data_IF_433046119159
#
_entry.id   IF_433046119159
#
_cell.length_a   1.000
_cell.length_b   1.000
_cell.length_c   1.000
_cell.angle_alpha   90.00
_cell.angle_beta   90.00
_cell.angle_gamma   90.00
#
_symmetry.space_group_name_H-M   'P 1'
#
loop_
_entity.id
_entity.type
_entity.pdbx_description
1 polymer ?
#
# COMPACT_ATOMS: atom_id res chain seq x y z
N UNK A 1 14.97 1.80 -6.91
CA UNK A 1 14.09 3.25 -7.14
C UNK A 1 14.80 3.73 -8.14
N UNK A 2 13.37 4.12 -9.37
CA UNK A 2 14.01 5.58 -10.31
C UNK A 2 14.49 6.58 -9.71
N UNK A 3 15.33 7.26 -10.32
CA UNK A 3 16.36 8.21 -9.11
C UNK A 3 15.71 9.17 -10.66
N UNK A 4 14.38 9.97 -10.36
CA UNK A 4 14.16 11.29 -11.12
C UNK A 4 14.11 12.46 -10.17
N UNK A 5 15.04 13.74 -10.57
CA UNK A 5 15.21 14.60 -9.58
C UNK A 5 14.32 15.23 -8.85
N UNK A 6 12.94 14.97 -9.19
CA UNK A 6 12.07 15.79 -8.59
C UNK A 6 11.10 14.63 -7.37
N UNK A 7 11.43 13.43 -7.99
CA UNK A 7 10.69 12.47 -6.89
C UNK A 7 11.75 12.45 -5.37
N UNK A 8 13.25 12.79 -5.86
CA UNK A 8 13.72 12.71 -4.75
C UNK A 8 13.78 14.65 -4.05
N UNK A 9 13.07 15.48 -4.56
CA UNK A 9 13.07 16.75 -3.67
C UNK A 9 11.91 16.50 -2.91
N UNK A 10 10.92 15.64 -3.07
CA UNK A 10 10.03 15.54 -2.18
C UNK A 10 10.40 15.33 -0.83
N UNK A 11 10.99 13.72 -0.97
CA UNK A 11 11.83 12.54 -0.08
C UNK A 11 13.33 13.25 0.14
N UNK A 12 13.51 14.28 -0.16
CA UNK A 12 15.22 14.54 0.25
C UNK A 12 15.04 15.84 0.95
N UNK A 13 14.04 16.89 0.28
CA UNK A 13 14.28 18.00 1.12
C UNK A 13 12.16 18.36 1.61
N UNK A 14 11.53 18.55 1.14
CA UNK A 14 9.82 18.83 1.39
C UNK A 14 9.85 18.13 2.59
N UNK A 15 9.80 16.63 3.00
CA UNK A 15 9.40 15.78 3.91
C UNK A 15 10.38 16.30 4.68
N UNK A 16 11.65 16.29 5.15
CA UNK A 16 12.24 16.50 6.02
C UNK A 16 12.28 17.93 6.66
N UNK A 17 11.78 18.79 5.69
CA UNK A 17 11.65 20.56 5.74
C UNK A 17 9.84 20.54 6.96
N UNK A 18 8.73 19.31 6.64
CA UNK A 18 7.47 19.53 7.02
C UNK A 18 8.04 19.02 8.46
N UNK A 19 8.69 17.62 8.53
CA UNK A 19 8.68 17.02 9.31
C UNK A 19 9.13 17.98 11.09
N UNK A 20 10.10 18.89 10.68
CA UNK A 20 10.45 20.18 11.53
C UNK A 20 9.80 20.60 11.96
N UNK A 21 8.68 21.08 11.33
CA UNK A 21 7.64 21.55 11.62
C UNK A 21 6.28 20.52 12.59
N UNK A 22 6.48 19.50 12.46
CA UNK A 22 5.47 18.46 12.39
C UNK A 22 6.17 16.97 13.35
N UNK A 23 6.09 16.91 14.36
CA UNK A 23 6.39 15.76 15.43
C UNK A 23 5.61 14.65 14.94
N UNK A 24 4.51 14.28 14.68
CA UNK A 24 4.32 13.32 14.39
C UNK A 24 5.20 12.70 13.28
N UNK A 25 5.53 13.67 11.61
CA UNK A 25 6.06 13.32 10.56
C UNK A 25 7.21 13.16 10.74
N UNK A 26 8.32 13.87 11.79
CA UNK A 26 9.10 13.48 11.89
C UNK A 26 9.09 11.78 12.93
N UNK A 27 8.66 11.57 13.48
CA UNK A 27 8.45 10.09 14.40
C UNK A 27 8.26 9.30 13.13
N UNK A 28 7.74 9.14 12.18
CA UNK A 28 7.55 8.46 11.10
C UNK A 28 8.89 9.04 10.14
N UNK A 29 9.49 9.92 9.61
CA UNK A 29 10.70 9.46 8.74
C UNK A 29 12.03 8.64 9.72
N UNK A 30 11.97 8.84 11.01
CA UNK A 30 12.95 8.52 12.10
C UNK A 30 12.45 6.60 12.02
N UNK A 31 11.02 6.60 12.37
CA UNK A 31 10.86 5.28 12.21
C UNK A 31 11.04 3.99 11.00
N UNK A 32 11.20 4.86 9.85
CA UNK A 32 11.35 4.19 8.67
C UNK A 32 13.12 3.82 8.35
N UNK A 33 13.53 5.16 9.11
CA UNK A 33 15.10 5.58 8.96
C UNK A 33 15.24 4.30 10.11
N UNK A 34 14.82 3.76 11.30
CA UNK A 34 15.17 2.46 12.25
C UNK A 34 14.95 1.61 11.41
N UNK A 35 13.72 1.16 10.70
CA UNK A 35 13.74 0.09 10.00
C UNK A 35 14.65 -0.19 9.04
N UNK A 36 14.99 0.69 8.11
CA UNK A 36 15.76 0.76 7.39
C UNK A 36 17.03 0.19 7.64
N UNK A 37 17.80 0.34 8.98
CA UNK A 37 18.77 0.08 9.54
C UNK A 37 18.46 -1.00 10.06
N UNK A 38 17.36 -1.68 10.48
CA UNK A 38 17.11 -3.00 10.52
C UNK A 38 17.39 -4.21 9.66
N UNK A 39 17.28 -3.37 8.40
CA UNK A 39 16.77 -4.35 7.65
C UNK A 39 18.92 -4.43 6.77
N UNK A 40 19.53 -3.77 6.80
CA UNK A 40 20.79 -3.26 6.22
C UNK A 40 21.97 -3.88 7.56
N UNK A 41 21.44 -4.15 8.97
CA UNK A 41 22.26 -4.56 9.55
C UNK A 41 21.53 -5.56 10.31
N UNK A 42 21.58 -7.24 10.21
CA UNK A 42 20.73 -7.63 10.56
C UNK A 42 21.15 -8.42 12.22
N UNK A 43 22.27 -8.14 12.49
CA UNK A 43 22.55 -8.08 14.24
C UNK A 43 22.46 -7.57 14.99
N UNK A 44 21.62 -6.08 14.48
CA UNK A 44 21.01 -5.12 15.31
C UNK A 44 19.72 -5.26 14.78
N UNK A 45 19.28 -5.77 14.07
CA UNK A 45 18.18 -5.86 13.87
C UNK A 45 16.82 -5.77 15.18
N UNK A 46 17.06 -6.25 15.99
CA UNK A 46 15.40 -6.68 17.08
C UNK A 46 15.95 -4.96 17.59
N UNK A 47 17.27 -4.36 18.04
CA UNK A 47 17.26 -2.61 18.35
C UNK A 47 16.66 -1.84 17.45
N UNK A 48 17.10 -1.95 16.81
CA UNK A 48 16.14 -0.96 15.50
C UNK A 48 14.95 -1.15 15.69
N UNK A 49 14.39 -2.56 15.14
CA UNK A 49 13.06 -2.23 15.28
C UNK A 49 12.73 -2.38 16.33
N UNK A 50 12.92 -2.18 17.58
CA UNK A 50 12.05 -1.53 18.72
C UNK A 50 12.65 -0.43 18.94
N UNK A 51 12.71 0.37 18.38
CA UNK A 51 13.03 1.70 18.69
C UNK A 51 12.10 2.38 17.18
N UNK A 52 11.89 1.71 15.93
CA UNK A 52 10.88 1.65 15.18
C UNK A 52 9.96 2.02 16.04
N UNK A 53 8.95 0.84 16.21
CA UNK A 53 8.06 0.46 16.96
C UNK A 53 7.76 1.45 18.10
N UNK A 54 8.68 1.84 18.75
CA UNK A 54 8.82 3.50 19.62
C UNK A 54 8.22 4.88 19.25
N UNK A 55 8.75 4.30 17.94
CA UNK A 55 8.78 6.04 17.41
C UNK A 55 7.40 5.75 16.32
N UNK A 56 6.67 4.74 15.90
CA UNK A 56 5.56 4.37 15.60
C UNK A 56 4.20 4.49 16.64
N UNK A 57 4.44 4.01 17.84
CA UNK A 57 3.59 4.33 18.56
C UNK A 57 3.18 5.96 19.51
N UNK A 58 4.41 6.41 18.71
CA UNK A 58 4.25 7.98 19.40
C UNK A 58 3.27 9.03 18.51
N UNK A 59 3.60 8.39 17.39
CA UNK A 59 3.20 9.01 16.10
C UNK A 59 1.36 8.71 16.33
N UNK A 60 0.46 7.50 16.52
CA UNK A 60 -0.64 7.47 16.81
C UNK A 60 -2.06 8.42 17.51
N UNK A 61 -1.38 8.43 18.84
CA UNK A 61 -1.65 10.13 19.32
C UNK A 61 -1.53 11.15 19.17
N UNK A 62 -0.33 11.66 18.39
CA UNK A 62 -0.05 12.79 17.81
C UNK A 62 -0.58 12.90 16.51
N UNK A 63 -1.11 11.90 16.08
CA UNK A 63 -2.02 12.47 14.36
C UNK A 63 -3.54 12.24 14.27
N UNK A 64 -3.89 11.37 15.54
CA UNK A 64 -5.33 11.29 16.15
C UNK A 64 -5.57 12.75 16.34
N UNK A 65 -4.91 13.53 17.33
CA UNK A 65 -5.36 14.96 17.71
C UNK A 65 -5.63 15.62 16.33
N UNK A 66 -4.11 15.65 15.65
CA UNK A 66 -3.88 16.67 14.37
C UNK A 66 -5.15 16.40 13.32
N UNK A 67 -5.52 15.11 13.13
CA UNK A 67 -6.29 15.05 12.78
C UNK A 67 -7.88 15.44 12.95
N UNK A 68 -8.03 16.22 14.35
CA UNK A 68 -9.50 16.68 14.54
C UNK A 68 -9.02 18.17 14.15
N UNK A 69 -8.57 18.64 14.02
CA UNK A 69 -8.01 19.96 13.51
C UNK A 69 -7.24 19.90 12.34
N UNK A 70 -7.90 19.55 11.52
CA UNK A 70 -7.29 19.50 10.08
C UNK A 70 -7.26 20.91 9.11
N UNK A 71 -6.43 21.05 8.32
CA UNK A 71 -6.55 22.65 7.79
C UNK A 71 -6.09 22.27 6.61
N UNK A 72 -5.43 23.43 5.87
CA UNK A 72 -5.53 23.10 4.24
C UNK A 72 -3.32 23.29 4.35
N UNK A 73 -3.03 23.83 5.74
CA UNK A 73 -1.85 23.93 5.73
C UNK A 73 -1.38 22.35 6.09
N UNK A 74 -2.00 21.73 7.58
CA UNK A 74 -1.01 20.67 8.19
C UNK A 74 -2.01 19.69 7.05
N UNK A 75 -2.91 19.49 6.44
CA UNK A 75 -3.22 18.42 5.37
C UNK A 75 -2.00 17.50 4.59
N UNK A 76 -0.83 18.17 4.39
CA UNK A 76 0.42 17.99 3.90
C UNK A 76 1.39 17.16 4.79
N UNK A 77 1.45 17.24 5.98
CA UNK A 77 2.17 16.80 6.83
C UNK A 77 1.43 15.20 7.66
N UNK A 78 0.57 15.37 7.26
CA UNK A 78 -0.63 14.66 8.10
C UNK A 78 -0.73 13.55 6.76
N UNK A 79 -0.67 13.96 5.38
CA UNK A 79 -0.91 12.83 4.38
C UNK A 79 0.25 12.47 4.13
N UNK A 80 1.69 12.73 4.58
CA UNK A 80 2.64 12.55 4.77
C UNK A 80 3.01 11.66 6.03
N UNK A 81 2.08 11.35 6.66
CA UNK A 81 2.82 10.93 7.98
C UNK A 81 1.96 9.52 7.04
N UNK A 82 0.50 9.99 7.15
CA UNK A 82 -0.13 8.61 7.12
C UNK A 82 0.79 7.88 5.66
N UNK A 83 1.05 8.24 4.89
CA UNK A 83 1.67 7.48 3.62
C UNK A 83 2.96 7.13 4.20
N UNK A 84 3.77 7.77 5.66
CA UNK A 84 4.92 6.85 5.84
C UNK A 84 4.65 5.80 6.81
N UNK A 85 3.51 6.11 7.57
CA UNK A 85 3.17 4.85 8.60
C UNK A 85 2.66 3.84 7.43
N UNK A 86 2.05 3.60 6.10
CA UNK A 86 1.62 2.72 5.58
C UNK A 86 3.33 1.90 5.05
N UNK A 87 4.19 2.71 4.92
CA UNK A 87 5.85 2.37 4.81
C UNK A 87 5.56 1.47 5.91
N UNK A 88 5.76 1.94 6.83
CA UNK A 88 6.48 1.36 8.23
C UNK A 88 5.90 0.04 8.61
N UNK A 89 4.21 -0.09 8.36
CA UNK A 89 3.50 -1.47 8.33
C UNK A 89 4.40 -2.73 7.51
N UNK A 90 4.25 -2.08 6.15
CA UNK A 90 5.19 -2.99 5.47
C UNK A 90 6.17 -3.16 5.67
N UNK A 91 7.43 -2.35 6.32
CA UNK A 91 8.64 -2.87 6.53
C UNK A 91 8.44 -3.46 8.12
N UNK A 92 7.90 -2.89 9.23
CA UNK A 92 7.53 -3.47 10.25
C UNK A 92 7.40 -5.73 10.05
N UNK A 93 6.18 -5.92 9.42
CA UNK A 93 5.98 -7.26 8.69
C UNK A 93 7.77 -7.42 8.56
N UNK A 94 7.88 -7.10 7.29
CA UNK A 94 9.47 -7.44 6.78
C UNK A 94 10.45 -7.98 7.45
N UNK A 95 10.74 -7.17 8.93
CA UNK A 95 11.59 -7.15 10.14
C UNK A 95 11.45 -7.93 11.28
N UNK A 96 10.22 -8.83 11.17
CA UNK A 96 9.56 -9.33 12.51
C UNK A 96 9.19 -10.92 12.52
N UNK A 97 9.49 -11.58 12.75
CA UNK A 97 8.84 -13.10 12.85
C UNK A 97 7.36 -13.09 12.47
N UNK A 98 6.73 -13.59 11.74
CA UNK A 98 5.80 -13.53 10.90
C UNK A 98 4.13 -13.73 11.66
N UNK A 99 3.41 -13.11 11.89
CA UNK A 99 1.75 -13.79 12.03
C UNK A 99 0.79 -13.53 10.69
N UNK A 100 -0.03 -14.12 10.47
CA UNK A 100 -0.78 -14.33 9.22
C UNK A 100 -0.16 -12.93 8.27
N UNK A 101 -0.02 -13.16 7.34
CA UNK A 101 0.33 -12.27 6.04
C UNK A 101 -0.90 -11.15 5.75
N UNK A 102 -1.73 -12.13 5.40
CA UNK A 102 -3.22 -11.70 5.38
C UNK A 102 -3.78 -10.80 6.21
N UNK A 103 -3.54 -10.77 7.84
CA UNK A 103 -3.90 -10.14 8.83
C UNK A 103 -3.63 -8.79 8.52
N UNK A 104 -2.06 -8.54 8.81
CA UNK A 104 -1.43 -7.76 8.80
C UNK A 104 -1.43 -6.74 7.61
N UNK A 105 -1.54 -7.46 5.81
CA UNK A 105 -1.93 -6.82 4.89
C UNK A 105 -4.17 -5.99 4.95
N UNK A 106 -4.68 -6.85 5.79
CA UNK A 106 -6.06 -6.46 5.94
C UNK A 106 -5.89 -4.73 6.74
N UNK A 107 -4.62 -5.00 8.00
CA UNK A 107 -4.58 -3.65 8.60
C UNK A 107 -4.36 -2.80 7.48
N UNK A 108 -3.03 -3.05 7.18
CA UNK A 108 -1.89 -1.96 5.96
C UNK A 108 -3.74 -1.55 5.18
N UNK A 109 -4.86 -2.32 4.49
CA UNK A 109 -5.25 -1.79 3.98
C UNK A 109 -6.39 -0.70 4.65
N UNK A 110 -6.63 -1.00 5.63
CA UNK A 110 -7.86 -0.37 6.78
C UNK A 110 -7.13 1.38 7.19
N UNK A 111 -5.46 1.30 7.34
CA UNK A 111 -4.87 2.26 7.25
C UNK A 111 -4.79 3.28 5.98
N UNK A 112 -4.79 2.75 5.40
CA UNK A 112 -4.78 3.27 3.57
C UNK A 112 -6.04 3.98 2.77
N UNK A 113 -6.96 2.97 3.32
CA UNK A 113 -8.65 3.53 2.88
C UNK A 113 -8.71 4.21 3.66
N UNK A 114 -8.27 4.73 5.45
CA UNK A 114 -8.24 5.96 6.35
C UNK A 114 -8.03 7.07 5.31
N UNK A 115 -6.73 6.84 4.70
CA UNK A 115 -6.53 8.08 3.75
C UNK A 115 -7.77 9.19 2.85
N UNK A 116 -8.40 8.10 2.38
CA UNK A 116 -8.96 8.46 0.98
C UNK A 116 -10.25 10.05 1.29
N UNK A 117 -10.46 10.10 2.91
CA UNK A 117 -11.06 11.09 3.02
C UNK A 117 -10.66 11.91 3.19
N UNK A 118 -9.34 12.50 3.18
CA UNK A 118 -8.14 13.42 3.31
C UNK A 118 -7.55 13.60 2.10
N UNK A 119 -7.88 12.74 1.30
CA UNK A 119 -7.32 12.78 -0.14
C UNK A 119 -8.79 13.16 -0.94
N UNK A 120 -9.88 13.17 -0.59
CA UNK A 120 -11.18 13.75 -1.12
C UNK A 120 -11.12 15.63 -0.84
N UNK A 121 -11.22 15.04 0.66
CA UNK A 121 -11.74 16.90 1.34
C UNK A 121 -10.20 17.77 0.69
N UNK A 122 -9.20 17.62 0.79
CA UNK A 122 -8.17 18.62 0.60
C UNK A 122 -6.91 18.27 -1.09
N UNK A 123 -7.99 17.57 -2.17
CA UNK A 123 -7.79 17.36 -3.33
C UNK A 123 -6.91 18.70 -4.05
N UNK A 124 -7.39 20.13 -3.71
CA UNK A 124 -7.02 20.94 -4.26
C UNK A 124 -5.49 21.55 -3.41
N UNK A 125 -5.74 21.13 -2.06
CA UNK A 125 -4.39 21.52 -1.49
C UNK A 125 -3.22 21.00 -1.94
N UNK A 126 -3.53 19.44 -2.05
CA UNK A 126 -2.78 18.60 -2.40
C UNK A 126 -2.06 18.37 -3.76
N UNK A 127 -2.79 18.34 -4.18
CA UNK A 127 -2.61 18.91 -5.67
C UNK A 127 -1.73 20.38 -6.40
N UNK A 128 -1.65 21.39 -5.57
CA UNK A 128 -1.03 21.99 -5.83
C UNK A 128 0.13 22.36 -4.97
N UNK A 129 -0.01 21.93 -3.61
CA UNK A 129 1.37 21.64 -2.69
C UNK A 129 2.79 21.08 -2.61
N UNK A 130 3.41 21.14 -1.63
CA UNK A 130 4.51 20.21 -1.75
C UNK A 130 4.85 19.05 -2.13
N UNK A 131 3.45 18.16 -2.05
CA UNK A 131 3.14 16.67 -2.58
C UNK A 131 3.10 16.37 -3.94
N UNK A 132 2.51 17.66 -4.50
CA UNK A 132 1.58 17.74 -6.24
C UNK A 132 2.61 16.70 -6.55
N UNK A 133 3.53 16.51 -7.19
CA UNK A 133 4.42 16.10 -7.84
C UNK A 133 4.31 14.08 -7.50
N UNK A 134 3.75 13.57 -6.76
CA UNK A 134 3.05 12.58 -6.70
C UNK A 134 1.65 11.40 -7.04
N UNK A 135 0.93 13.07 -7.33
CA UNK A 135 -0.24 13.28 -7.87
C UNK A 135 -0.47 12.83 -9.56
N UNK A 136 1.23 13.65 -10.29
CA UNK A 136 1.04 13.73 -11.38
C UNK A 136 1.82 12.80 -12.33
N UNK A 137 1.31 12.56 -13.59
CA UNK A 137 1.76 11.32 -14.25
C UNK A 137 3.50 11.79 -14.69
N UNK A 138 4.09 10.62 -14.06
CA UNK A 138 5.82 10.82 -14.11
C UNK A 138 6.05 10.84 -15.68
N UNK A 139 7.21 11.38 -15.94
CA UNK A 139 7.53 11.66 -17.57
C UNK A 139 8.39 10.81 -18.05
N UNK A 140 8.42 9.50 -17.09
CA UNK A 140 9.16 8.73 -17.68
C UNK A 140 8.30 7.08 -16.66
N UNK A 141 6.97 7.34 -17.91
CA UNK A 141 6.16 5.44 -17.42
C UNK A 141 7.09 4.64 -18.11
N UNK A 142 6.56 3.88 -17.11
CA UNK A 142 6.79 2.10 -17.43
C UNK A 142 6.50 1.10 -17.88
N UNK A 143 6.27 0.37 -18.64
CA UNK A 143 5.35 -0.32 -19.30
C UNK A 143 6.14 -1.62 -18.44
N UNK A 144 4.99 -2.98 -18.18
CA UNK A 144 5.80 -4.27 -17.74
C UNK A 144 4.83 -5.63 -18.43
N UNK A 145 4.94 -5.67 -18.87
CA UNK A 145 5.00 -7.15 -19.56
C UNK A 145 4.27 -8.06 -18.38
N UNK A 146 4.84 -8.30 -17.53
CA UNK A 146 4.37 -9.00 -16.55
C UNK A 146 3.04 -8.32 -15.48
N UNK A 147 2.90 -7.08 -15.70
CA UNK A 147 1.75 -6.45 -15.32
C UNK A 147 0.69 -6.26 -16.20
N UNK A 148 1.11 -6.25 -17.70
CA UNK A 148 0.39 -6.86 -18.40
C UNK A 148 -0.53 -8.33 -18.47
N UNK A 149 -0.02 -9.59 -17.90
CA UNK A 149 -0.50 -10.42 -17.88
C UNK A 149 -1.83 -10.79 -17.16
N UNK A 150 -0.99 -9.81 -15.94
CA UNK A 150 -2.01 -9.98 -14.47
C UNK A 150 -3.07 -9.11 -14.56
N UNK A 151 -3.01 -8.23 -15.31
CA UNK A 151 -4.44 -7.17 -15.83
C UNK A 151 -5.22 -8.58 -16.96
N UNK A 152 -4.80 -9.06 -17.51
CA UNK A 152 -5.56 -9.44 -18.94
C UNK A 152 -5.96 -10.43 -18.04
N UNK A 153 -5.23 -11.31 -17.48
CA UNK A 153 -6.27 -12.73 -16.62
C UNK A 153 -6.94 -12.45 -15.63
N UNK A 154 -7.26 -11.12 -14.82
CA UNK A 154 -7.71 -10.63 -14.16
C UNK A 154 -9.28 -10.23 -14.63
N UNK A 155 -9.23 -9.80 -15.51
CA UNK A 155 -10.23 -9.13 -16.69
C UNK A 155 -10.86 -10.12 -17.15
N UNK A 156 -10.12 -10.80 -17.72
CA UNK A 156 -10.89 -12.29 -18.16
C UNK A 156 -12.16 -12.63 -17.10
N UNK A 157 -11.38 -12.59 -16.23
CA UNK A 157 -12.34 -13.57 -14.89
C UNK A 157 -13.66 -12.63 -14.66
N UNK A 158 -13.00 -11.33 -14.54
CA UNK A 158 -14.25 -10.63 -13.99
C UNK A 158 -15.38 -10.43 -15.41
N UNK A 159 -14.82 -10.34 -16.09
CA UNK A 159 -15.75 -10.47 -17.20
C UNK A 159 -16.93 -11.56 -17.47
N UNK A 160 -16.35 -12.77 -16.74
CA UNK A 160 -17.31 -13.77 -17.19
C UNK A 160 -17.80 -13.91 -16.00
N UNK A 161 -19.62 -14.32 -16.11
CA UNK A 161 -20.56 -14.19 -15.09
C UNK A 161 -20.29 -15.63 -14.28
N UNK A 162 -20.02 -16.77 -15.13
CA UNK A 162 -19.76 -17.93 -14.28
C UNK A 162 -18.38 -18.11 -13.50
N UNK A 163 -18.00 -17.27 -13.42
CA UNK A 163 -16.34 -17.30 -13.09
C UNK A 163 -16.83 -16.50 -11.64
N UNK A 164 -15.67 -17.73 -10.70
CA UNK A 164 -15.82 -16.97 -9.32
C UNK A 164 -15.96 -15.57 -8.99
N UNK A 165 -15.11 -14.76 -9.27
CA UNK A 165 -14.60 -13.55 -9.48
C UNK A 165 -16.09 -12.59 -9.74
N UNK A 166 -16.23 -12.79 -10.97
CA UNK A 166 -17.18 -12.69 -12.00
C UNK A 166 -18.96 -12.90 -11.27
N UNK A 167 -18.97 -13.64 -11.06
CA UNK A 167 -20.41 -14.07 -10.15
C UNK A 167 -20.92 -12.60 -8.60
N UNK A 168 -19.96 -12.55 -8.15
CA UNK A 168 -19.78 -11.45 -7.11
C UNK A 168 -19.44 -10.12 -7.33
N UNK A 169 -20.76 -9.06 -7.18
CA UNK A 169 -20.78 -7.51 -7.81
C UNK A 169 -19.26 -7.01 -6.87
N UNK A 170 -19.10 -6.98 -5.65
CA UNK A 170 -17.85 -6.82 -4.98
C UNK A 170 -17.09 -7.10 -5.53
N UNK A 171 -16.62 -8.55 -5.89
CA UNK A 171 -15.43 -8.64 -6.45
C UNK A 171 -15.12 -8.78 -7.53
N UNK A 172 -16.35 -8.45 -8.53
CA UNK A 172 -16.38 -7.93 -9.98
C UNK A 172 -15.63 -6.30 -9.88
N UNK A 173 -16.02 -5.86 -8.75
CA UNK A 173 -15.95 -4.56 -8.69
C UNK A 173 -14.23 -4.32 -8.33
N UNK A 174 -14.12 -4.64 -7.27
CA UNK A 174 -12.15 -5.32 -7.04
C UNK A 174 -11.70 -5.17 -8.33
N UNK A 175 -12.12 -6.47 -9.41
CA UNK A 175 -11.01 -6.74 -9.90
C UNK A 175 -11.14 -6.06 -10.71
N UNK A 176 -11.96 -5.18 -11.50
CA UNK A 176 -12.61 -4.03 -12.67
C UNK A 176 -11.13 -2.62 -11.97
N UNK A 177 -11.32 -2.46 -11.10
CA UNK A 177 -10.71 -1.27 -10.31
C UNK A 177 -8.84 -1.70 -10.43
N UNK A 178 -9.01 -3.00 -9.80
CA UNK A 178 -7.48 -3.36 -10.06
C UNK A 178 -7.01 -3.52 -11.32
N UNK A 179 -7.89 -4.13 -12.52
CA UNK A 179 -7.12 -4.16 -13.95
C UNK A 179 -6.64 -2.44 -14.06
N UNK A 180 -7.84 -1.64 -13.70
CA UNK A 180 -7.47 -0.27 -14.27
C UNK A 180 -6.79 0.76 -13.32
N UNK A 181 -6.31 0.17 -12.05
CA UNK A 181 -4.81 0.58 -10.95
C UNK A 181 -3.82 0.05 -11.86
N UNK A 182 -3.64 -0.84 -12.31
CA UNK A 182 -2.42 -1.84 -13.33
C UNK A 182 -2.31 -0.77 -14.28
N UNK A 183 -3.44 -0.62 -15.43
CA UNK A 183 -3.30 0.12 -16.52
C UNK A 183 -3.07 1.58 -16.44
N UNK A 184 -3.29 2.27 -15.36
CA UNK A 184 -2.98 3.65 -15.05
C UNK A 184 -1.17 3.99 -14.42
N UNK A 185 -1.08 2.62 -14.10
CA UNK A 185 0.21 3.02 -12.99
C UNK A 185 1.14 2.68 -14.26
N UNK A 186 0.97 1.82 -15.35
CA UNK A 186 1.76 1.42 -16.28
C UNK A 186 2.04 2.97 -17.28
N UNK A 187 0.94 3.79 -17.67
CA UNK A 187 0.52 4.80 -18.23
C UNK A 187 1.12 6.20 -17.52
N UNK A 188 1.77 6.00 -16.25
CA UNK A 188 1.82 7.15 -15.57
C UNK A 188 3.00 7.15 -14.22
N UNK A 189 3.58 6.15 -14.32
CA UNK A 189 4.05 5.53 -12.97
C UNK A 189 5.44 5.48 -13.74
N UNK A 190 6.92 5.54 -13.29
CA UNK A 190 7.99 5.07 -12.99
C UNK A 190 8.51 3.55 -12.53
N UNK A 191 7.53 3.55 -11.56
CA UNK A 191 7.18 2.31 -10.36
C UNK A 191 5.70 1.98 -10.33
N UNK A 192 5.60 1.46 -11.43
CA UNK A 192 4.15 0.80 -11.82
C UNK A 192 3.61 -0.03 -10.53
N UNK A 193 4.61 -1.53 -9.85
CA UNK A 193 3.82 -1.83 -9.05
C UNK A 193 3.94 -1.03 -7.43
N UNK A 194 4.82 -0.66 -7.48
CA UNK A 194 4.65 0.52 -6.02
C UNK A 194 2.89 1.17 -6.36
N UNK A 195 2.90 2.05 -7.56
CA UNK A 195 1.98 2.75 -7.75
C UNK A 195 0.38 1.94 -7.59
N UNK A 196 0.47 0.65 -7.67
CA UNK A 196 -0.86 -0.25 -7.52
C UNK A 196 -0.69 -0.45 -6.12
N UNK A 197 0.40 -0.99 -5.32
CA UNK A 197 0.16 -1.48 -4.53
C UNK A 197 -0.12 -0.89 -2.92
N UNK A 198 0.17 0.80 -3.63
CA UNK A 198 -0.50 2.19 -2.46
C UNK A 198 -1.51 2.68 -3.22
N UNK A 199 -1.82 2.54 -4.20
CA UNK A 199 -3.15 3.17 -4.55
C UNK A 199 -4.49 2.63 -4.71
N UNK A 200 -3.98 1.25 -5.25
CA UNK A 200 -5.76 0.77 -5.57
C UNK A 200 -6.60 0.23 -3.95
N UNK A 201 -5.77 -0.10 -2.78
CA UNK A 201 -6.31 -0.09 -1.84
C UNK A 201 -6.96 1.40 -0.93
N UNK A 202 -6.77 2.06 -1.46
CA UNK A 202 -7.36 3.37 -1.05
C UNK A 202 -9.38 3.18 -1.46
N UNK A 203 -9.49 2.79 -2.28
CA UNK A 203 -10.54 2.93 -3.14
C UNK A 203 -11.36 1.79 -2.92
N UNK A 204 -11.18 0.96 -1.78
CA UNK A 204 -11.89 -0.60 -2.03
C UNK A 204 -13.04 -0.08 -1.11
N UNK A 205 -13.88 -0.60 -1.51
CA UNK A 205 -15.20 -0.70 -1.12
C UNK A 205 -15.77 -1.86 0.44
N UNK A 206 -16.05 -1.05 0.74
CA UNK A 206 -16.41 -1.62 2.34
C UNK A 206 -16.80 -3.01 2.42
N UNK A 207 -17.94 -3.92 1.20
CA UNK A 207 -18.46 -4.87 0.90
C UNK A 207 -17.24 -5.70 0.31
N UNK A 208 -15.77 -5.20 -0.54
CA UNK A 208 -15.06 -6.43 -0.73
C UNK A 208 -14.30 -6.71 0.47
N UNK A 209 -14.32 -5.41 1.44
CA UNK A 209 -13.40 -5.58 2.48
C UNK A 209 -13.95 -6.38 4.08
N UNK A 210 -15.46 -6.68 3.63
CA UNK A 210 -16.52 -7.18 4.37
C UNK A 210 -15.85 -8.86 3.91
N UNK A 211 -15.82 -8.77 2.95
CA UNK A 211 -15.62 -10.40 1.86
C UNK A 211 -14.49 -10.94 2.66
N UNK A 212 -13.17 -10.26 2.21
CA UNK A 212 -11.87 -10.41 2.88
C UNK A 212 -12.00 -10.93 4.03
N UNK A 213 -12.17 -10.24 5.30
CA UNK A 213 -12.22 -10.06 6.21
C UNK A 213 -13.38 -11.55 6.75
N UNK A 214 -14.08 -11.99 5.78
CA UNK A 214 -14.81 -13.31 6.27
C UNK A 214 -14.63 -14.51 5.79
N UNK A 215 -12.87 -14.11 5.11
CA UNK A 215 -12.12 -15.38 4.64
C UNK A 215 -13.09 -15.62 3.26
N UNK A 216 -13.73 -14.71 2.49
CA UNK A 216 -14.78 -15.41 1.35
C UNK A 216 -14.00 -15.72 0.17
N UNK A 217 -14.05 -17.32 -0.52
CA UNK A 217 -13.03 -17.28 -1.50
C UNK A 217 -12.58 -16.53 -3.39
N UNK A 218 -13.62 -15.71 -3.64
CA UNK A 218 -13.75 -14.97 -4.08
C UNK A 218 -13.12 -13.84 -4.04
N UNK A 219 -12.98 -13.42 -2.99
CA UNK A 219 -12.23 -11.88 -2.67
C UNK A 219 -10.83 -12.55 -2.73
N UNK A 220 -10.40 -13.18 -2.10
CA UNK A 220 -9.06 -14.40 -1.89
C UNK A 220 -8.55 -14.43 -3.29
N UNK A 221 -8.98 -15.07 -4.26
CA UNK A 221 -8.57 -14.68 -6.06
C UNK A 221 -8.32 -13.51 -6.52
N UNK A 222 -9.09 -12.31 -5.84
CA UNK A 222 -8.54 -10.95 -6.46
C UNK A 222 -7.96 -10.42 -5.32
N UNK A 223 -7.20 -10.80 -4.31
CA UNK A 223 -6.30 -10.52 -3.36
C UNK A 223 -5.37 -11.03 -3.96
N UNK A 224 -5.41 -12.33 -4.24
CA UNK A 224 -3.89 -12.96 -5.16
C UNK A 224 -3.25 -12.52 -6.19
N UNK A 225 -4.06 -11.75 -7.02
CA UNK A 225 -3.56 -10.99 -8.09
C UNK A 225 -3.28 -9.50 -7.61
N UNK A 226 -3.53 -9.07 -6.47
CA UNK A 226 -2.46 -8.10 -5.97
C UNK A 226 -1.54 -8.46 -5.02
N UNK A 227 -1.45 -9.46 -4.54
CA UNK A 227 -0.33 -10.01 -4.02
C UNK A 227 0.55 -10.80 -4.92
N UNK A 228 0.52 -11.12 -6.09
CA UNK A 228 1.07 -10.84 -7.66
C UNK A 228 1.73 -9.70 -8.04
N UNK A 229 1.07 -8.41 -7.99
CA UNK A 229 1.42 -7.46 -8.30
C UNK A 229 2.73 -6.62 -7.50
N UNK A 230 2.44 -7.08 -6.14
CA UNK A 230 3.05 -7.19 -5.03
C UNK A 230 4.52 -7.50 -5.49
N UNK A 231 4.78 -8.98 -5.12
CA UNK A 231 5.74 -9.91 -5.43
C UNK A 231 7.12 -9.73 -6.99
N UNK A 232 6.07 -8.49 -7.68
CA UNK A 232 6.74 -8.55 -9.22
C UNK A 232 7.54 -7.38 -8.91
N UNK A 233 6.60 -6.25 -7.69
CA UNK A 233 7.63 -4.81 -7.25
C UNK A 233 8.30 -4.99 -6.13
N UNK A 234 8.51 -6.53 -5.49
CA UNK A 234 9.36 -7.11 -4.08
C UNK A 234 10.82 -6.61 -4.40
N UNK A 235 11.19 -7.38 -5.59
CA UNK A 235 12.93 -7.39 -5.51
C UNK A 235 13.23 -5.93 -5.77
N UNK A 236 12.77 -4.73 -5.38
CA UNK A 236 13.43 -3.39 -5.76
C UNK A 236 13.10 -2.71 -4.60
N UNK A 237 12.44 -2.75 -3.25
CA UNK A 237 11.82 -2.41 -2.69
C UNK A 237 11.71 -3.21 -1.00
N UNK A 238 13.23 -2.61 -0.47
CA UNK A 238 13.50 -3.25 0.40
C UNK A 238 12.30 -3.47 1.46
N UNK A 239 11.59 -2.86 1.86
CA UNK A 239 10.13 -2.47 2.90
C UNK A 239 9.10 -3.59 2.19
N UNK A 240 9.41 -4.22 1.53
CA UNK A 240 8.26 -5.41 0.63
C UNK A 240 8.91 -6.30 0.88
N UNK A 241 9.96 -7.12 1.59
CA UNK A 241 10.46 -8.40 1.57
C UNK A 241 9.94 -9.22 2.18
N UNK A 242 9.76 -10.28 1.64
CA UNK A 242 9.12 -11.50 2.38
C UNK A 242 7.62 -11.60 2.00
N UNK A 243 6.48 -10.49 1.69
CA UNK A 243 5.57 -9.98 1.79
C UNK A 243 4.93 -10.94 0.62
N UNK A 244 5.81 -10.94 -0.74
CA UNK A 244 5.02 -11.68 -1.68
C UNK A 244 4.91 -12.94 -1.94
N UNK A 245 5.94 -13.74 -1.39
CA UNK A 245 5.85 -15.11 -1.18
C UNK A 245 4.37 -15.64 -0.02
N UNK A 246 4.72 -15.09 0.92
CA UNK A 246 3.70 -15.23 2.36
C UNK A 246 2.34 -15.08 2.06
N UNK A 247 2.19 -13.68 0.98
CA UNK A 247 0.74 -13.64 0.61
C UNK A 247 0.22 -14.86 -0.60
N UNK A 248 0.85 -14.83 -1.66
CA UNK A 248 0.59 -15.56 -2.59
C UNK A 248 0.39 -16.83 -1.90
N UNK A 249 0.96 -17.82 -0.91
CA UNK A 249 0.93 -18.92 0.03
C UNK A 249 -0.40 -18.85 0.29
N UNK A 250 -0.85 -18.05 1.21
CA UNK A 250 -1.80 -17.84 1.93
C UNK A 250 -3.36 -17.70 1.39
N UNK A 251 -3.41 -16.78 0.25
CA UNK A 251 -4.31 -16.60 -0.80
C UNK A 251 -4.59 -17.92 -1.41
N UNK A 252 -3.60 -18.24 -1.47
CA UNK A 252 -3.73 -19.65 -2.38
C UNK A 252 -4.36 -21.02 -1.34
N UNK A 253 -3.88 -21.08 -0.23
CA UNK A 253 -4.50 -21.80 0.68
C UNK A 253 -6.43 -21.62 1.10
N UNK A 254 -6.55 -20.41 0.80
CA UNK A 254 -7.92 -20.02 1.22
C UNK A 254 -8.48 -20.02 0.13
N UNK A 255 -8.27 -20.25 -0.95
CA UNK A 255 -8.69 -19.89 -2.34
C UNK A 255 -8.90 -21.88 -2.18
N UNK A 256 -8.13 -22.79 -2.21
CA UNK A 256 -8.43 -24.32 -2.18
C UNK A 256 -8.88 -24.76 -1.05
N UNK A 257 -9.27 -24.20 0.19
CA UNK A 257 -9.70 -25.13 0.83
C UNK A 257 -11.31 -24.93 0.62
N UNK A 258 -11.77 -23.90 0.25
CA UNK A 258 -13.30 -23.80 -0.90
C UNK A 258 -13.69 -24.00 -1.64
N UNK A 259 -13.07 -24.44 -2.45
CA UNK A 259 -13.40 -25.59 -3.64
C UNK A 259 -13.03 -27.18 -3.18
N UNK A 260 -12.88 -27.25 -2.29
CA UNK A 260 -12.60 -28.92 -1.46
C UNK A 260 -13.56 -28.79 -1.06
N UNK A 261 -14.60 -27.73 0.02
CA UNK A 261 -15.65 -27.94 0.54
C UNK A 261 -17.04 -27.75 0.15
N UNK A 262 -16.96 -28.17 -1.66
CA UNK A 262 -17.98 -28.13 -2.52
C UNK A 262 -18.18 -29.79 -3.57
N UNK A 263 -17.00 -30.68 -3.41
CA UNK A 263 -17.28 -31.87 -3.66
C UNK A 263 -17.57 -33.09 -2.38
#
# INVERSE_FOLDING_TARGET
MPRTPELLHIWQDAIPKMAFKSSHLMYQVLAVSAFHKAHLAPSEREHWVLRALGFHGRTTEDLRLATRELTEESCHSIFATASLLVINSFASYSCQSPGSAIEDLLDIFELTRGMNGILKMYESSLWSGPLARQFHPSDQPRDSAELGDVMHDLAKMAASPSNVVGSDPACRQAAESLTYAIERAMLTSSAPHLRVVFYWPIALSDEFMRLLKQKEPSAFVVLWYYARVLSLGEPNVWFLSGWGESLLRDAQHLTHDAVGTLN
#
